data_IF_023517576615
#
_entry.id   IF_023517576615
#
_cell.length_a   1.000
_cell.length_b   1.000
_cell.length_c   1.000
_cell.angle_alpha   90.00
_cell.angle_beta   90.00
_cell.angle_gamma   90.00
#
_symmetry.space_group_name_H-M   'P 1'
#
loop_
_entity.id
_entity.type
_entity.pdbx_description
1 polymer ?
#
# COMPACT_ATOMS: atom_id res chain seq x y z
N UNK A 1 2.55 4.55 9.78
CA UNK A 1 1.53 4.22 8.40
C UNK A 1 2.35 3.69 7.61
N UNK A 2 1.41 3.06 7.11
CA UNK A 2 1.69 1.81 5.64
C UNK A 2 2.62 2.71 4.39
N UNK A 3 2.26 3.85 4.05
CA UNK A 3 3.30 4.37 3.52
C UNK A 3 5.14 4.47 3.80
N UNK A 4 5.10 4.87 5.25
CA UNK A 4 6.72 4.68 5.92
C UNK A 4 7.21 3.16 6.05
N UNK A 5 6.44 2.62 5.97
CA UNK A 5 6.82 1.33 6.54
C UNK A 5 7.21 0.43 5.27
N UNK A 6 6.58 1.06 3.76
CA UNK A 6 7.07 0.43 2.83
C UNK A 6 8.60 1.44 2.40
N UNK A 7 8.16 2.69 2.48
CA UNK A 7 9.12 3.35 2.43
C UNK A 7 10.70 3.09 2.94
N UNK A 8 10.75 2.33 3.85
CA UNK A 8 11.71 1.98 4.89
C UNK A 8 12.30 0.77 3.49
N UNK A 9 11.20 -0.07 3.88
CA UNK A 9 10.97 -1.61 3.00
C UNK A 9 12.37 -1.10 2.18
N UNK A 10 11.52 -0.33 0.91
CA UNK A 10 11.99 -0.70 -0.69
C UNK A 10 13.16 0.58 -0.27
N UNK A 11 13.78 1.17 0.53
CA UNK A 11 14.33 2.21 0.32
C UNK A 11 14.41 3.78 -0.21
N UNK A 12 13.18 3.47 -0.50
CA UNK A 12 12.44 5.30 -0.94
C UNK A 12 11.98 5.92 -0.54
N UNK A 13 12.25 7.32 -0.89
CA UNK A 13 11.41 8.30 -0.27
C UNK A 13 9.90 8.44 -0.32
N UNK A 14 9.75 8.55 1.08
CA UNK A 14 8.05 8.59 0.93
C UNK A 14 7.17 9.04 0.61
N UNK A 15 7.63 10.49 -0.20
CA UNK A 15 7.04 11.23 -1.21
C UNK A 15 6.53 10.45 -2.33
N UNK A 16 7.43 9.57 -2.74
CA UNK A 16 7.65 8.92 -4.38
C UNK A 16 6.73 7.36 -3.81
N UNK A 17 6.55 6.83 -2.86
CA UNK A 17 6.07 6.07 -2.14
C UNK A 17 4.45 6.39 -1.98
N UNK A 18 4.01 7.14 -1.37
CA UNK A 18 2.92 8.04 -1.68
C UNK A 18 2.54 8.14 -2.64
N UNK A 19 3.28 8.55 -3.64
CA UNK A 19 2.57 9.05 -5.09
C UNK A 19 2.10 7.52 -5.64
N UNK A 20 2.99 6.45 -5.58
CA UNK A 20 2.87 5.42 -5.69
C UNK A 20 1.47 4.59 -5.48
N UNK A 21 1.51 4.54 -4.11
CA UNK A 21 0.42 3.94 -2.95
C UNK A 21 -0.58 4.83 -3.48
N UNK A 22 -1.00 6.29 -3.81
CA UNK A 22 -2.35 6.33 -4.16
C UNK A 22 -2.77 5.86 -5.33
N UNK A 23 -2.12 5.63 -5.95
CA UNK A 23 -2.40 5.16 -7.56
C UNK A 23 -2.87 3.40 -7.59
N UNK A 24 -2.74 3.06 -6.49
CA UNK A 24 -2.75 1.56 -6.39
C UNK A 24 -4.24 1.40 -5.73
N UNK A 25 -4.84 -0.63 -6.14
CA UNK A 25 -6.45 -0.79 -5.95
C UNK A 25 -6.00 -0.88 -4.14
N UNK A 26 -5.05 -1.10 -3.68
CA UNK A 26 -5.00 -0.99 -1.81
C UNK A 26 -5.40 0.55 -1.37
N UNK A 27 -4.94 1.43 -2.12
CA UNK A 27 -5.12 2.79 -1.57
C UNK A 27 -6.53 2.99 -2.03
N UNK A 28 -7.58 2.25 -3.27
CA UNK A 28 -8.53 2.29 -3.15
C UNK A 28 -9.57 2.06 -2.58
N UNK A 29 -8.83 0.05 -1.77
CA UNK A 29 -9.78 -0.18 -0.75
C UNK A 29 -9.72 0.20 0.17
N UNK A 30 -8.62 0.94 0.76
CA UNK A 30 -8.22 1.91 2.12
C UNK A 30 -9.57 2.56 1.99
N UNK A 31 -9.91 3.10 1.41
CA UNK A 31 -11.45 4.31 1.51
C UNK A 31 -12.55 3.46 1.25
N UNK A 32 -12.73 2.37 0.86
CA UNK A 32 -13.94 1.36 0.44
C UNK A 32 -14.43 0.82 1.94
N UNK A 33 -15.40 1.58 2.47
CA UNK A 33 -16.19 1.23 4.07
C UNK A 33 -16.22 -0.93 3.80
N UNK A 34 -16.91 -0.96 2.55
CA UNK A 34 -16.97 -3.00 2.37
C UNK A 34 -15.91 -3.78 2.97
N UNK A 35 -14.98 -3.10 2.40
CA UNK A 35 -13.53 -4.27 2.74
C UNK A 35 -12.91 -3.35 4.11
N UNK A 36 -13.16 -3.04 4.63
CA UNK A 36 -13.11 -2.26 5.96
C UNK A 36 -11.18 -2.79 6.40
N UNK A 37 -10.51 -2.02 4.93
CA UNK A 37 -9.01 -2.44 5.24
C UNK A 37 -8.79 -1.40 6.24
N UNK A 38 -8.78 -0.54 6.24
CA UNK A 38 -8.37 0.38 7.17
C UNK A 38 -8.54 0.35 8.45
N UNK A 39 -9.12 -1.00 9.09
CA UNK A 39 -9.23 -1.48 10.40
C UNK A 39 -8.31 -2.62 11.00
N UNK A 40 -7.63 -3.14 9.79
CA UNK A 40 -6.32 -4.01 9.51
C UNK A 40 -4.79 -3.63 9.89
N UNK A 41 -4.75 -2.09 10.31
CA UNK A 41 -4.16 -1.27 10.54
C UNK A 41 -2.71 -1.07 9.31
N UNK A 42 -1.96 -0.29 9.45
CA UNK A 42 -0.27 -0.11 8.30
C UNK A 42 0.42 -1.30 8.45
N UNK A 43 0.64 -2.09 8.97
CA UNK A 43 0.98 -2.54 8.48
C UNK A 43 0.60 -4.13 7.84
N UNK A 44 -1.08 -4.24 8.06
CA UNK A 44 -1.26 -5.17 7.06
C UNK A 44 -1.84 -4.47 5.02
N UNK A 45 -2.10 -3.20 5.66
CA UNK A 45 -2.16 -2.39 4.29
C UNK A 45 -0.54 -2.54 3.72
N UNK A 46 0.51 -2.22 4.69
CA UNK A 46 1.42 -2.31 3.43
C UNK A 46 1.71 -3.80 2.63
N UNK A 47 1.33 -4.52 3.32
CA UNK A 47 1.48 -6.21 3.10
C UNK A 47 0.84 -6.40 1.80
N UNK A 48 -0.79 -5.67 1.77
CA UNK A 48 -1.84 -5.81 0.75
C UNK A 48 -1.03 -4.92 -1.21
N UNK A 49 -0.38 -3.79 -0.25
CA UNK A 49 0.01 -3.11 -1.07
C UNK A 49 1.38 -3.70 -2.24
N UNK A 50 2.28 -4.16 -1.38
CA UNK A 50 3.91 -4.59 -1.71
C UNK A 50 3.30 -6.39 -2.11
N UNK A 51 2.25 -6.94 -1.98
CA UNK A 51 1.13 -8.40 -2.77
C UNK A 51 1.12 -7.60 -3.97
N UNK A 52 0.28 -6.30 -4.19
CA UNK A 52 -0.19 -6.25 -5.76
C UNK A 52 0.56 -5.99 -6.45
N UNK A 53 2.15 -4.89 -6.14
CA UNK A 53 3.03 -4.90 -7.00
C UNK A 53 3.56 -6.09 -7.44
N UNK A 54 3.67 -6.73 -5.78
CA UNK A 54 4.19 -8.35 -7.12
C UNK A 54 3.77 -8.66 -8.24
N UNK A 55 2.34 -8.48 -8.14
CA UNK A 55 1.35 -9.42 -9.12
C UNK A 55 0.86 -8.67 -10.57
N UNK A 56 1.04 -7.41 -10.16
CA UNK A 56 1.90 -6.10 -11.67
C UNK A 56 3.01 -6.06 -12.17
N UNK A 57 3.98 -7.05 -11.69
CA UNK A 57 5.54 -7.60 -11.81
C UNK A 57 5.61 -8.93 -12.85
N UNK A 58 4.44 -9.75 -12.24
CA UNK A 58 4.50 -11.14 -13.08
C UNK A 58 3.18 -11.01 -13.70
N UNK A 59 2.89 -10.28 -14.58
CA UNK A 59 1.74 -10.14 -15.55
C UNK A 59 2.31 -9.08 -16.54
#
# INVERSE_FOLDING_TARGET
MAVSQIAQQEKKPETEVLKSFMNSNTAKMLFDDETKLWHNGPAYVAYEYLKECKRRKNS
#
